data_IF_937697568694
#
_entry.id   IF_937697568694
#
_cell.length_a   1.000
_cell.length_b   1.000
_cell.length_c   1.000
_cell.angle_alpha   90.00
_cell.angle_beta   90.00
_cell.angle_gamma   90.00
#
_symmetry.space_group_name_H-M   'P 1'
#
loop_
_entity.id
_entity.type
_entity.pdbx_description
1 polymer ?
#
# COMPACT_ATOMS: atom_id res chain seq x y z
N UNK A 1 15.44 -9.29 -7.29
CA UNK A 1 14.17 -10.21 -8.18
C UNK A 1 13.49 -8.68 -8.91
N UNK A 2 13.12 -8.86 -10.18
CA UNK A 2 12.16 -7.79 -10.70
C UNK A 2 10.89 -8.98 -11.23
N UNK A 3 9.88 -7.99 -10.40
CA UNK A 3 8.43 -9.19 -11.12
C UNK A 3 8.31 -7.92 -12.27
N UNK A 4 7.53 -8.77 -13.58
CA UNK A 4 6.95 -7.71 -14.80
C UNK A 4 6.08 -8.08 -15.52
N UNK A 5 4.19 -7.16 -15.76
CA UNK A 5 4.01 -7.74 -16.70
C UNK A 5 3.80 -6.44 -17.82
N UNK A 6 4.45 -6.89 -19.21
CA UNK A 6 4.83 -6.19 -20.13
C UNK A 6 3.86 -5.99 -20.96
N UNK A 7 2.51 -6.60 -20.66
CA UNK A 7 1.12 -6.46 -21.79
C UNK A 7 0.95 -4.84 -21.61
N UNK A 8 1.72 -3.55 -21.61
CA UNK A 8 1.29 -2.32 -21.18
C UNK A 8 -0.36 -1.59 -20.84
N UNK A 9 -0.78 -1.10 -21.23
CA UNK A 9 -1.97 -0.77 -21.05
C UNK A 9 -3.10 -0.84 -21.65
N UNK A 10 -3.18 -2.45 -21.18
CA UNK A 10 -4.36 -3.11 -21.82
C UNK A 10 -5.86 -3.20 -20.79
N UNK A 11 -5.62 -2.74 -19.26
CA UNK A 11 -6.13 -3.27 -18.97
C UNK A 11 -6.04 -4.04 -17.65
N UNK A 12 -6.37 -4.32 -16.42
CA UNK A 12 -6.09 -5.46 -15.19
C UNK A 12 -4.94 -6.13 -15.72
N UNK A 13 -4.09 -6.22 -15.35
CA UNK A 13 -2.93 -7.23 -15.56
C UNK A 13 -1.90 -7.37 -14.97
N UNK A 14 -1.68 -8.55 -14.04
CA UNK A 14 -0.93 -8.39 -12.35
C UNK A 14 0.50 -8.76 -13.34
N UNK A 15 1.19 -8.57 -12.00
CA UNK A 15 2.92 -8.69 -12.56
C UNK A 15 3.02 -9.92 -11.23
N UNK A 16 2.61 -9.96 -10.35
CA UNK A 16 2.98 -10.61 -9.21
C UNK A 16 1.57 -11.04 -8.30
N UNK A 17 0.90 -12.10 -8.18
CA UNK A 17 0.00 -12.78 -7.23
C UNK A 17 0.52 -12.75 -6.27
N UNK A 18 0.29 -12.94 -5.05
CA UNK A 18 0.72 -13.32 -3.46
C UNK A 18 -0.53 -14.00 -2.70
N UNK A 19 -0.70 -14.87 -2.63
CA UNK A 19 -1.18 -15.77 -1.74
C UNK A 19 -0.89 -16.17 -0.32
N UNK A 20 0.72 -16.61 -0.01
CA UNK A 20 1.05 -17.18 0.47
C UNK A 20 1.11 -16.67 2.10
N UNK A 21 1.20 -16.44 3.02
CA UNK A 21 1.15 -15.96 4.48
C UNK A 21 2.00 -16.03 4.89
N UNK A 22 3.16 -14.87 5.31
CA UNK A 22 4.47 -14.95 6.09
C UNK A 22 5.60 -14.78 4.75
N UNK A 23 5.16 -13.62 3.60
CA UNK A 23 5.90 -13.50 2.57
C UNK A 23 6.72 -11.87 2.57
N UNK A 24 8.21 -12.49 2.54
CA UNK A 24 8.77 -11.33 2.48
C UNK A 24 10.03 -10.43 1.13
N UNK A 25 9.51 -9.78 0.82
CA UNK A 25 10.61 -9.15 -0.44
C UNK A 25 11.43 -7.93 0.28
N UNK A 26 12.46 -8.35 -0.13
CA UNK A 26 13.36 -7.01 0.22
C UNK A 26 14.22 -6.75 -1.33
N UNK A 27 14.21 -5.59 -1.79
CA UNK A 27 15.48 -5.05 -2.62
C UNK A 27 15.04 -5.86 -4.11
N UNK A 28 13.16 -5.49 -4.39
CA UNK A 28 12.67 -6.26 -5.25
C UNK A 28 11.81 -5.15 -5.87
N UNK A 29 11.50 -5.35 -7.13
CA UNK A 29 11.00 -4.57 -8.22
C UNK A 29 9.58 -5.15 -8.76
N UNK A 30 8.58 -4.70 -8.86
CA UNK A 30 7.30 -4.82 -9.13
C UNK A 30 6.77 -3.77 -10.24
N UNK A 31 6.61 -4.25 -11.57
CA UNK A 31 6.49 -3.43 -12.37
C UNK A 31 5.32 -3.57 -13.38
N UNK A 32 4.13 -2.86 -13.74
CA UNK A 32 2.91 -2.74 -14.52
C UNK A 32 2.53 -1.42 -14.62
N UNK A 33 0.87 -1.80 -14.85
CA UNK A 33 0.19 -0.82 -14.91
C UNK A 33 -1.81 -0.79 -14.22
N UNK A 34 -2.67 -1.28 -14.31
CA UNK A 34 -3.14 -1.55 -13.31
C UNK A 34 -3.51 -2.43 -12.98
N UNK A 35 -3.50 -2.83 -11.82
CA UNK A 35 -3.49 -4.37 -11.11
C UNK A 35 -2.40 -4.79 -11.02
N UNK A 36 -1.03 -3.82 -11.16
CA UNK A 36 0.59 -4.76 -11.06
C UNK A 36 0.50 -5.80 -9.83
N UNK A 37 0.62 -5.39 -8.35
CA UNK A 37 0.66 -6.03 -6.99
C UNK A 37 -1.07 -6.63 -6.48
N UNK A 38 -1.19 -8.09 -6.45
CA UNK A 38 -2.12 -8.31 -5.95
C UNK A 38 -1.76 -8.95 -4.73
N UNK A 39 -2.29 -8.63 -3.76
CA UNK A 39 -2.22 -9.30 -2.07
C UNK A 39 -3.16 -9.74 -1.77
N UNK A 40 -2.97 -11.18 -1.99
CA UNK A 40 -4.27 -12.18 -1.86
C UNK A 40 -4.11 -12.88 -0.70
N UNK A 41 -5.36 -13.24 -0.13
CA UNK A 41 -5.08 -14.41 0.89
C UNK A 41 -6.04 -13.58 2.28
N UNK A 42 -6.84 -14.04 2.66
CA UNK A 42 -7.52 -12.77 3.98
C UNK A 42 -7.14 -12.89 5.39
N UNK A 43 -5.69 -13.66 5.39
CA UNK A 43 -5.51 -14.17 6.55
C UNK A 43 -3.60 -14.26 6.40
N UNK A 44 -3.39 -14.05 5.14
CA UNK A 44 -1.74 -14.03 4.34
C UNK A 44 -1.24 -11.98 5.01
N UNK A 45 0.18 -12.09 5.16
CA UNK A 45 0.72 -11.02 5.95
C UNK A 45 2.09 -10.90 4.98
N UNK A 46 2.15 -9.95 4.37
CA UNK A 46 3.42 -9.56 3.50
C UNK A 46 3.98 -8.95 4.06
N UNK A 47 5.50 -8.28 3.72
CA UNK A 47 6.23 -7.55 4.01
C UNK A 47 7.05 -7.22 3.11
N UNK A 48 7.05 -5.95 2.52
CA UNK A 48 8.04 -5.25 1.49
C UNK A 48 8.78 -4.24 2.42
N UNK A 49 10.26 -4.42 1.94
CA UNK A 49 11.32 -4.04 2.56
C UNK A 49 12.32 -3.25 1.25
N UNK A 50 12.41 -1.05 1.22
CA UNK A 50 13.07 -1.15 0.07
C UNK A 50 12.61 -2.12 -1.54
N UNK A 51 11.65 -2.08 -1.78
CA UNK A 51 11.18 -2.17 -2.74
C UNK A 51 10.89 -0.72 -3.84
N UNK A 52 11.07 -1.67 -5.01
CA UNK A 52 9.59 -0.52 -6.14
C UNK A 52 8.37 -1.16 -6.68
N UNK A 53 7.68 -0.38 -6.44
CA UNK A 53 6.55 -0.63 -7.22
C UNK A 53 5.72 0.56 -7.81
N UNK A 54 5.60 -0.13 -9.16
CA UNK A 54 5.33 1.20 -9.98
C UNK A 54 3.87 0.58 -10.22
N UNK A 55 2.46 1.57 -10.74
CA UNK A 55 1.74 1.19 -11.44
C UNK A 55 0.83 2.46 -11.91
N UNK A 56 -0.81 2.16 -12.70
CA UNK A 56 -1.60 3.44 -12.43
C UNK A 56 -3.01 2.76 -11.66
N UNK A 57 -3.79 2.23 -12.14
CA UNK A 57 -5.16 2.30 -11.25
C UNK A 57 -5.12 0.89 -10.57
N UNK A 58 -5.17 0.76 -9.39
CA UNK A 58 -5.45 -0.28 -8.32
C UNK A 58 -4.01 -0.90 -8.33
N UNK A 59 -2.65 -0.28 -8.12
CA UNK A 59 -1.60 -1.17 -8.93
C UNK A 59 -0.90 -1.91 -7.61
N UNK A 60 -1.69 -1.52 -6.43
CA UNK A 60 -1.33 -2.47 -5.13
C UNK A 60 -3.18 -2.79 -4.39
N UNK A 61 -3.35 -4.07 -4.70
CA UNK A 61 -4.70 -4.36 -4.16
C UNK A 61 -4.96 -5.47 -3.61
N UNK A 62 -6.21 -6.28 -3.05
CA UNK A 62 -6.46 -6.93 -2.24
C UNK A 62 -6.75 -7.23 -0.93
N UNK A 63 -6.48 -8.29 0.09
CA UNK A 63 -7.19 -8.71 1.43
C UNK A 63 -6.02 -8.57 2.61
N UNK A 64 -5.03 -8.99 1.95
CA UNK A 64 -4.20 -9.26 2.90
C UNK A 64 -3.54 -8.12 3.92
N UNK A 65 -2.80 -8.52 5.12
CA UNK A 65 -2.26 -7.00 6.06
C UNK A 65 -0.98 -7.23 5.13
N UNK A 66 -0.66 -5.75 4.41
CA UNK A 66 0.37 -5.56 4.25
C UNK A 66 1.59 -4.30 4.80
N UNK A 67 2.48 -4.69 4.95
CA UNK A 67 3.76 -3.63 5.70
C UNK A 67 4.28 -3.13 4.17
N UNK A 68 4.56 -1.99 3.70
CA UNK A 68 5.68 -1.48 2.82
C UNK A 68 6.58 -0.24 3.66
N UNK A 69 7.83 -0.98 3.53
CA UNK A 69 8.15 -0.33 5.02
C UNK A 69 9.85 0.05 3.49
N UNK A 70 10.07 1.70 3.68
CA UNK A 70 11.12 2.26 3.48
C UNK A 70 11.31 1.85 1.55
N UNK A 71 10.00 1.91 0.74
CA UNK A 71 9.76 1.82 -0.35
C UNK A 71 9.45 2.67 -1.39
N UNK A 72 9.84 2.68 -2.61
CA UNK A 72 9.13 3.85 -3.52
C UNK A 72 7.86 2.97 -4.13
N UNK A 73 6.92 3.73 -4.11
CA UNK A 73 5.60 3.94 -4.93
C UNK A 73 5.54 4.66 -5.57
N UNK A 74 5.62 4.35 -7.63
CA UNK A 74 5.68 5.05 -8.38
C UNK A 74 4.42 5.09 -9.64
N UNK A 75 3.79 6.09 -9.29
CA UNK A 75 2.48 6.24 -10.22
C UNK A 75 3.01 6.48 -11.96
N UNK A 76 2.61 5.73 -12.68
CA UNK A 76 3.12 5.65 -13.86
C UNK A 76 2.33 6.59 -15.08
N UNK A 77 1.12 6.92 -14.60
CA UNK A 77 -0.31 7.38 -15.05
C UNK A 77 -1.17 7.79 -13.62
N UNK A 78 -2.27 8.45 -14.54
CA UNK A 78 -2.94 8.60 -13.64
C UNK A 78 -3.99 7.49 -12.91
N UNK A 79 -4.17 7.70 -11.39
CA UNK A 79 -5.11 6.53 -11.07
C UNK A 79 -5.16 6.37 -9.58
N UNK A 80 -4.91 5.63 -9.22
CA UNK A 80 -4.93 5.18 -7.36
C UNK A 80 -3.65 3.99 -7.04
N UNK A 81 -2.93 4.59 -5.98
CA UNK A 81 -2.09 3.52 -5.36
C UNK A 81 -2.47 2.45 -5.05
N UNK A 82 -3.92 2.65 -4.35
CA UNK A 82 -4.40 1.05 -3.63
C UNK A 82 -5.66 0.98 -4.12
N UNK A 83 -6.50 0.10 -3.61
CA UNK A 83 -7.91 -0.59 -3.60
C UNK A 83 -7.43 -1.88 -3.05
N UNK A 84 -7.53 -1.47 -1.42
CA UNK A 84 -7.70 -2.62 -0.46
C UNK A 84 -9.27 -3.00 -0.45
N UNK A 85 -9.16 -4.29 -0.28
CA UNK A 85 -10.55 -5.09 0.60
C UNK A 85 -10.41 -6.12 1.46
N UNK A 86 -9.78 -5.17 2.46
CA UNK A 86 -9.59 -5.97 3.65
C UNK A 86 -11.29 -6.12 5.00
N UNK A 87 -11.02 -7.35 4.98
CA UNK A 87 -12.56 -7.64 5.53
C UNK A 87 -12.58 -7.19 7.01
N UNK A 88 -13.74 -6.60 7.80
CA UNK A 88 -14.16 -6.39 8.60
C UNK A 88 -13.93 -7.52 9.53
N UNK A 89 -13.15 -6.32 10.61
CA UNK A 89 -12.71 -6.75 12.34
C UNK A 89 -11.21 -6.91 11.77
N UNK A 90 -10.38 -6.84 10.68
CA UNK A 90 -9.11 -6.78 10.77
C UNK A 90 -8.41 -5.67 11.29
N UNK A 91 -7.58 -5.98 12.29
CA UNK A 91 -6.78 -4.76 12.62
C UNK A 91 -6.22 -3.93 11.96
N UNK A 92 -5.36 -4.15 11.06
CA UNK A 92 -4.52 -3.88 9.51
C UNK A 92 -5.04 -4.58 8.13
N UNK A 93 -4.93 -3.41 7.47
CA UNK A 93 -4.95 -3.70 5.90
C UNK A 93 -3.46 -3.27 5.45
N UNK A 94 -3.61 -2.54 4.44
CA UNK A 94 -2.27 -2.21 4.07
C UNK A 94 -1.44 -1.07 4.78
N UNK A 95 -0.44 -0.82 5.55
CA UNK A 95 0.20 0.34 6.14
C UNK A 95 1.74 0.42 5.64
N UNK A 96 1.54 1.83 4.89
CA UNK A 96 2.98 2.04 4.63
C UNK A 96 3.78 3.35 5.48
N UNK A 97 5.13 2.70 5.65
CA UNK A 97 6.02 3.53 6.71
C UNK A 97 7.16 4.13 5.64
N UNK A 98 7.60 5.54 6.09
CA UNK A 98 8.55 5.84 5.42
C UNK A 98 9.02 5.70 4.33
N UNK A 99 7.88 5.29 3.18
CA UNK A 99 7.79 5.46 1.74
C UNK A 99 8.02 6.69 1.17
N UNK A 100 8.36 6.41 -0.17
CA UNK A 100 8.12 7.47 -1.18
C UNK A 100 6.82 7.35 -2.13
N UNK A 101 6.38 8.15 -2.08
CA UNK A 101 5.45 8.30 -3.40
C UNK A 101 5.73 9.49 -4.67
N UNK A 102 6.39 8.59 -5.80
CA UNK A 102 6.88 9.31 -6.71
C UNK A 102 5.78 9.22 -8.32
N UNK A 103 6.02 9.99 -8.77
CA UNK A 103 4.91 10.05 -10.11
C UNK A 103 6.00 10.32 -11.79
N UNK A 104 5.32 9.95 -12.47
CA UNK A 104 5.76 10.45 -13.80
C UNK A 104 5.26 11.29 -14.27
N UNK A 105 5.79 12.08 -15.78
CA UNK A 105 5.43 13.22 -15.67
C UNK A 105 4.08 13.22 -16.27
N UNK A 106 3.15 12.27 -16.74
CA UNK A 106 2.02 11.81 -16.85
C UNK A 106 0.91 11.55 -15.85
N UNK A 107 1.57 11.21 -14.44
CA UNK A 107 0.71 10.94 -13.24
C UNK A 107 0.40 12.32 -12.91
N UNK A 108 -0.95 12.79 -13.00
CA UNK A 108 -1.42 14.16 -12.64
C UNK A 108 -2.38 13.84 -11.57
N UNK A 109 -2.92 13.18 -11.46
CA UNK A 109 -4.08 12.99 -11.12
C UNK A 109 -4.21 11.47 -9.99
N UNK A 110 -3.83 11.47 -9.11
CA UNK A 110 -3.43 10.16 -8.27
C UNK A 110 -3.98 10.21 -7.08
N UNK A 111 -5.11 9.56 -6.44
CA UNK A 111 -4.88 9.38 -4.98
C UNK A 111 -4.49 8.12 -4.34
N UNK A 112 -4.79 8.34 -2.52
CA UNK A 112 -3.68 7.25 -2.49
C UNK A 112 -4.27 5.73 -2.08
N UNK A 113 -5.82 6.05 -2.18
CA UNK A 113 -6.51 4.79 -1.99
C UNK A 113 -7.86 4.83 -2.57
N UNK A 114 -8.51 3.99 -2.66
CA UNK A 114 -10.01 3.84 -3.24
C UNK A 114 -10.78 2.61 -2.70
N UNK A 115 -11.86 1.99 -1.89
CA UNK A 115 -12.11 0.92 -1.59
C UNK A 115 -12.81 0.40 -2.22
N UNK A 116 -12.10 -1.03 -2.66
CA UNK A 116 -12.18 -2.18 -3.40
C UNK A 116 -13.75 -3.01 -2.94
N UNK A 117 -13.68 -2.87 -1.63
CA UNK A 117 -14.50 -3.55 -0.80
C UNK A 117 -14.96 -2.64 0.62
N UNK A 118 -16.15 -3.06 1.26
CA UNK A 118 -16.24 -1.96 2.41
C UNK A 118 -15.31 -2.60 3.63
N UNK A 119 -14.70 -1.64 4.39
CA UNK A 119 -13.95 -1.98 5.28
C UNK A 119 -12.11 -1.87 5.22
N UNK A 120 -12.36 -1.39 3.91
CA UNK A 120 -11.30 -1.33 3.13
C UNK A 120 -10.12 -0.14 4.31
N UNK A 121 -8.66 -1.10 4.25
CA UNK A 121 -8.16 0.01 4.88
C UNK A 121 -6.57 0.03 4.26
N UNK A 122 -6.07 1.68 4.27
CA UNK A 122 -4.78 1.87 3.92
C UNK A 122 -4.50 3.08 4.93
N UNK A 123 -3.02 3.00 5.66
CA UNK A 123 -2.58 4.32 6.42
C UNK A 123 -1.30 4.05 5.92
N UNK A 124 -0.65 5.69 5.62
CA UNK A 124 0.57 6.29 5.38
C UNK A 124 1.36 6.73 6.20
N UNK A 125 2.24 6.48 7.16
CA UNK A 125 2.70 7.08 7.92
C UNK A 125 4.31 7.80 7.85
N UNK A 126 4.96 8.94 7.66
CA UNK A 126 6.15 9.27 7.85
C UNK A 126 6.31 9.39 6.15
N UNK A 127 5.50 9.28 5.07
CA UNK A 127 5.65 9.41 3.67
C UNK A 127 6.05 10.00 3.03
N UNK A 128 6.93 10.60 1.85
CA UNK A 128 7.02 11.53 1.27
C UNK A 128 6.02 11.50 -0.05
N UNK A 129 4.90 12.44 0.05
CA UNK A 129 3.96 12.51 -1.21
C UNK A 129 4.23 13.18 -2.60
N UNK A 130 4.23 12.28 -3.17
CA UNK A 130 4.82 13.89 -4.67
C UNK A 130 3.89 14.23 -4.82
N UNK A 131 4.14 15.43 -5.60
CA UNK A 131 2.64 16.70 -6.13
C UNK A 131 2.04 15.95 -7.46
N UNK A 132 1.79 14.68 -7.60
CA UNK A 132 0.89 14.10 -8.55
C UNK A 132 -0.54 13.36 -7.44
N UNK A 133 0.15 13.49 -6.26
CA UNK A 133 -1.37 13.21 -5.01
C UNK A 133 -1.94 14.49 -5.40
N UNK A 134 -3.33 13.97 -5.36
CA UNK A 134 -4.76 14.82 -5.63
C UNK A 134 -5.20 15.64 -4.21
N UNK A 135 -5.56 16.59 -4.21
CA UNK A 135 -5.63 17.20 -2.23
C UNK A 135 -6.46 16.19 -1.58
N UNK A 136 -7.77 15.87 -2.40
CA UNK A 136 -8.78 14.78 -1.70
C UNK A 136 -7.90 13.90 -1.13
N UNK A 137 -6.87 13.22 -1.76
CA UNK A 137 -5.84 12.07 -1.05
C UNK A 137 -7.08 10.42 -1.33
N UNK A 138 -7.93 10.94 -0.75
CA UNK A 138 -9.02 9.65 -0.76
C UNK A 138 -10.15 9.58 -1.44
N UNK A 139 -10.48 8.75 -2.43
CA UNK A 139 -11.36 8.64 -3.36
C UNK A 139 -12.92 7.40 -2.75
N UNK A 140 -14.08 7.69 -2.48
CA UNK A 140 -15.10 6.50 -2.14
C UNK A 140 -15.46 5.69 -2.46
N UNK A 141 -14.78 5.40 -4.16
CA UNK A 141 -15.66 4.39 -5.60
C UNK A 141 -16.92 4.71 -6.06
N UNK A 142 -17.47 6.08 -6.04
CA UNK A 142 -18.39 6.95 -6.76
C UNK A 142 -19.65 5.71 -5.64
N UNK A 143 -18.90 5.04 -4.34
CA UNK A 143 -20.26 4.82 -3.19
C UNK A 143 -20.06 5.79 -1.86
N UNK A 144 -21.25 6.23 -1.83
CA UNK A 144 -21.13 7.42 -0.29
C UNK A 144 -20.78 6.21 1.15
N UNK A 145 -21.66 5.30 1.24
CA UNK A 145 -21.48 4.00 2.32
C UNK A 145 -20.24 3.36 2.37
N UNK A 146 -19.44 3.52 1.31
CA UNK A 146 -17.80 2.92 1.55
C UNK A 146 -16.82 4.33 2.49
N UNK A 147 -17.66 5.73 2.28
CA UNK A 147 -16.96 6.25 3.66
C UNK A 147 -17.38 5.94 4.84
N UNK A 148 -18.22 5.00 5.39
CA UNK A 148 -18.80 4.86 6.70
C UNK A 148 -18.00 3.45 7.07
N UNK A 149 -17.32 2.80 6.37
CA UNK A 149 -16.79 1.88 6.91
C UNK A 149 -15.29 1.74 6.33
N UNK A 150 -14.73 1.89 5.00
CA UNK A 150 -13.48 2.40 4.97
C UNK A 150 -12.68 3.20 6.02
N UNK A 151 -11.26 2.54 6.39
CA UNK A 151 -10.27 3.09 6.99
C UNK A 151 -9.00 3.52 6.62
N UNK A 152 -9.14 4.93 6.14
CA UNK A 152 -8.10 5.87 6.01
C UNK A 152 -7.27 6.39 6.60
N UNK A 153 -6.38 6.51 7.19
CA UNK A 153 -5.15 7.37 7.57
C UNK A 153 -3.88 8.39 7.01
N UNK A 154 -3.62 8.82 7.93
CA UNK A 154 -2.51 9.53 7.34
C UNK A 154 -1.57 10.25 8.57
N UNK A 155 -0.61 10.09 8.78
CA UNK A 155 0.18 10.24 9.82
C UNK A 155 1.42 11.33 9.91
N UNK A 156 1.95 12.34 9.88
CA UNK A 156 3.51 13.02 9.77
C UNK A 156 3.75 13.23 8.36
N UNK A 157 2.97 12.81 7.15
CA UNK A 157 3.61 12.57 5.92
C UNK A 157 4.17 13.90 5.17
N UNK A 158 4.83 14.19 4.63
CA UNK A 158 5.79 15.43 3.89
C UNK A 158 5.47 15.43 2.24
N UNK A 159 6.07 16.83 1.95
CA UNK A 159 6.21 16.25 0.70
C UNK A 159 5.14 17.46 -0.27
N UNK A 160 4.39 17.69 -1.25
CA UNK A 160 4.00 18.80 -1.97
C UNK A 160 2.64 18.13 -2.01
N UNK A 161 2.14 16.37 -2.25
CA UNK A 161 1.11 15.86 -1.91
C UNK A 161 0.26 15.90 -0.74
N UNK A 162 1.10 16.26 0.28
CA UNK A 162 0.61 16.40 1.62
C UNK A 162 0.19 16.98 2.49
N UNK A 163 -0.70 18.11 1.47
CA UNK A 163 -1.74 19.07 2.23
C UNK A 163 -2.95 18.40 2.69
N UNK A 164 -2.95 18.29 4.28
CA UNK A 164 -4.34 17.70 4.63
C UNK A 164 -5.70 18.53 4.32
N UNK A 165 -5.23 19.79 4.00
CA UNK A 165 -6.60 21.50 4.03
C UNK A 165 -7.33 20.70 3.04
N UNK A 166 -7.46 19.78 1.95
CA UNK A 166 -8.45 19.39 0.72
C UNK A 166 -9.02 17.66 1.39
N UNK A 167 -8.69 16.87 1.87
CA UNK A 167 -8.40 15.53 2.16
C UNK A 167 -9.92 15.45 2.47
N UNK A 168 -10.47 14.37 1.69
CA UNK A 168 -11.73 13.72 1.69
C UNK A 168 -11.91 14.09 3.45
N UNK A 169 -13.08 14.13 3.86
CA UNK A 169 -13.79 13.96 5.15
C UNK A 169 -13.75 12.80 6.06
N UNK A 170 -13.47 11.46 4.85
CA UNK A 170 -14.07 10.03 5.47
C UNK A 170 -12.36 9.60 5.49
N UNK A 171 -11.26 10.83 5.71
CA UNK A 171 -9.94 9.99 6.12
C UNK A 171 -9.60 10.91 7.34
N UNK A 172 -8.68 10.25 7.74
CA UNK A 172 -8.17 10.66 9.34
C UNK A 172 -6.79 10.74 9.44
N UNK A 173 -6.46 11.85 10.33
CA UNK A 173 -4.99 12.71 10.63
C UNK A 173 -5.03 11.74 11.98
N UNK A 174 -4.08 10.90 12.06
CA UNK A 174 -3.42 10.57 13.39
C UNK A 174 -2.71 11.75 14.33
N UNK A 175 -3.18 11.96 15.38
CA UNK A 175 -2.26 12.42 16.27
C UNK A 175 -1.43 11.92 17.19
N UNK A 176 -1.13 10.20 17.27
CA UNK A 176 0.29 9.57 17.40
C UNK A 176 0.44 8.67 16.96
N UNK A 177 0.94 7.37 16.97
CA UNK A 177 1.08 6.21 16.69
C UNK A 177 0.68 4.64 17.37
N UNK A 178 -0.25 4.94 18.28
CA UNK A 178 -0.57 4.29 19.38
C UNK A 178 -1.51 3.16 18.15
N UNK A 179 -1.07 1.98 18.65
CA UNK A 179 -1.50 0.56 17.85
C UNK A 179 -1.12 0.65 16.35
N UNK A 180 0.37 1.31 15.90
CA UNK A 180 0.73 1.46 14.69
C UNK A 180 2.16 1.02 14.83
N UNK A 181 2.65 0.42 16.53
CA UNK A 181 4.07 0.14 16.14
C UNK A 181 4.19 -1.05 14.77
N UNK A 182 5.38 -0.65 13.86
CA UNK A 182 6.39 -0.90 12.87
C UNK A 182 6.36 -2.88 13.12
N UNK A 183 6.93 -3.10 14.29
CA UNK A 183 7.42 -4.37 14.67
C UNK A 183 5.99 -5.24 14.82
N UNK A 184 4.72 -4.61 15.22
CA UNK A 184 3.87 -5.45 15.78
C UNK A 184 2.80 -5.63 14.30
N UNK A 185 2.80 -4.97 13.21
CA UNK A 185 1.73 -4.23 12.38
C UNK A 185 1.46 -6.12 11.85
N UNK A 186 2.75 -7.15 11.57
CA UNK A 186 2.72 -8.23 10.72
C UNK A 186 2.51 -9.57 11.60
N UNK A 187 2.76 -9.24 13.40
CA UNK A 187 3.21 -10.33 14.49
C UNK A 187 1.71 -10.47 14.58
N UNK A 188 1.86 -12.24 14.31
CA UNK A 188 0.95 -12.98 14.68
C UNK A 188 0.96 -13.62 15.94
N UNK A 189 0.33 -14.96 16.16
CA UNK A 189 0.12 -15.70 17.37
C UNK A 189 1.80 -16.61 17.29
N UNK A 190 2.31 -16.84 16.06
CA UNK A 190 3.15 -18.09 15.77
C UNK A 190 5.05 -17.14 15.98
N UNK A 191 4.48 -15.74 16.28
CA UNK A 191 5.74 -14.96 16.32
C UNK A 191 6.76 -14.36 14.95
N UNK A 192 5.56 -13.94 14.16
CA UNK A 192 6.39 -13.82 12.80
C UNK A 192 6.59 -12.50 12.75
N UNK A 193 7.57 -11.84 12.74
CA UNK A 193 7.77 -10.44 12.86
C UNK A 193 9.75 -10.40 11.73
N UNK A 194 8.99 -9.57 10.41
CA UNK A 194 10.28 -9.73 9.56
C UNK A 194 10.81 -8.36 9.50
N UNK A 195 10.41 -7.24 10.30
CA UNK A 195 10.81 -5.86 10.58
C UNK A 195 12.00 -6.28 11.79
N UNK A 196 11.49 -7.35 12.80
CA UNK A 196 12.99 -7.59 13.55
C UNK A 196 13.90 -8.26 13.22
N UNK A 197 13.56 -8.98 12.90
CA UNK A 197 14.21 -10.58 12.43
C UNK A 197 14.69 -10.72 10.75
N UNK A 198 14.31 -9.90 9.99
CA UNK A 198 14.46 -9.97 8.50
C UNK A 198 15.53 -10.45 7.90
N UNK A 199 16.94 -9.11 8.18
CA UNK A 199 18.11 -9.55 8.29
C UNK A 199 19.02 -11.26 8.36
N UNK A 200 17.49 -11.90 9.68
CA UNK A 200 18.24 -13.64 9.91
C UNK A 200 17.87 -14.26 9.11
N UNK A 201 16.11 -13.72 8.69
CA UNK A 201 16.02 -14.97 7.73
C UNK A 201 16.21 -14.91 6.78
N UNK A 202 16.97 -13.96 6.04
CA UNK A 202 17.59 -13.35 4.26
C UNK A 202 18.93 -14.62 4.46
N UNK A 203 19.33 -14.53 5.76
CA UNK A 203 21.06 -15.08 6.25
C UNK A 203 20.96 -16.59 5.41
N UNK A 204 20.10 -17.18 6.21
CA UNK A 204 19.39 -18.65 6.32
C UNK A 204 19.02 -19.24 4.60
N UNK A 205 18.65 -18.24 3.98
CA UNK A 205 18.24 -18.58 2.43
C UNK A 205 19.89 -18.38 1.51
N UNK A 206 20.66 -18.29 2.35
CA UNK A 206 22.03 -18.32 1.22
C UNK A 206 22.59 -19.41 1.55
N UNK A 207 22.25 -20.91 1.85
CA UNK A 207 22.92 -22.28 1.80
C UNK A 207 22.29 -22.99 0.81
#
# INVERSE_FOLDING_TARGET
>A
ITFENTAGRVGQAVACFIEGDRAYFKNCRFLGNQDTLYNYGKESRQYFENCYVEGTVDFIFGWSTVLFKDCTIHSVGDGYVTAPATDKGKKYGYVFVNCKLTGADEAKKVYLSRPWRPYAQAVYIQCELGKHIVPEGWNNWGKKENEKTAYYAEYQNTGEGASVKERASFGHQLKNLDGYNVEEILLGEDGWNPVKNGNKLLKNIKR
#
